data_IF_693251852046
#
_entry.id   IF_693251852046
#
_cell.length_a   1.000
_cell.length_b   1.000
_cell.length_c   1.000
_cell.angle_alpha   90.00
_cell.angle_beta   90.00
_cell.angle_gamma   90.00
#
_symmetry.space_group_name_H-M   'P 1'
#
loop_
_entity.id
_entity.type
_entity.pdbx_description
1 polymer ?
#
# COMPACT_ATOMS: atom_id res chain seq x y z
N UNK A 1 13.85 4.20 3.23
CA UNK A 1 13.64 3.69 1.53
C UNK A 1 12.31 4.12 1.48
N UNK A 2 12.38 4.52 0.11
CA UNK A 2 11.15 4.94 -0.50
C UNK A 2 10.71 3.86 -2.02
N UNK A 3 9.52 3.61 -1.33
CA UNK A 3 9.11 1.44 -1.81
C UNK A 3 8.09 1.88 -2.53
N UNK A 4 8.61 2.99 -2.98
CA UNK A 4 6.85 3.62 -4.22
C UNK A 4 7.85 3.23 -5.68
N UNK A 5 8.84 2.93 -5.50
CA UNK A 5 9.78 2.77 -7.20
C UNK A 5 9.20 1.73 -8.07
N UNK A 6 8.74 0.67 -7.02
CA UNK A 6 8.31 -0.93 -7.73
C UNK A 6 6.82 -0.46 -8.37
N UNK A 7 5.82 0.28 -7.57
CA UNK A 7 4.79 1.08 -8.51
C UNK A 7 4.50 1.53 -9.67
N UNK A 8 5.99 1.73 -9.92
CA UNK A 8 6.28 2.63 -11.33
C UNK A 8 6.69 1.75 -12.61
N UNK A 9 6.95 0.55 -12.17
CA UNK A 9 7.33 -0.33 -13.13
C UNK A 9 6.37 -1.37 -13.62
N UNK A 10 5.29 -1.73 -12.48
CA UNK A 10 3.89 -2.41 -12.30
C UNK A 10 2.99 -1.41 -12.85
N UNK A 11 2.95 -0.20 -12.85
CA UNK A 11 1.64 0.76 -13.26
C UNK A 11 0.82 0.39 -14.21
N UNK A 12 1.32 -0.46 -15.05
CA UNK A 12 0.31 -1.26 -16.62
C UNK A 12 -0.90 -2.17 -15.74
N UNK A 13 0.40 -3.00 -15.05
CA UNK A 13 -0.68 -4.29 -14.63
C UNK A 13 -1.25 -3.89 -13.31
N UNK A 14 -0.79 -3.23 -12.47
CA UNK A 14 -2.05 -2.16 -11.20
C UNK A 14 -3.10 -1.18 -11.83
N UNK A 15 -2.99 -0.23 -12.76
CA UNK A 15 -4.03 0.22 -14.03
C UNK A 15 -4.71 -1.13 -14.41
N UNK A 16 -4.94 -2.20 -15.09
CA UNK A 16 -5.51 -3.37 -15.34
C UNK A 16 -6.48 -3.74 -14.59
N UNK A 17 -5.62 -4.32 -13.17
CA UNK A 17 -5.83 -4.97 -12.23
C UNK A 17 -7.03 -4.26 -11.13
N UNK A 18 -6.67 -2.65 -11.33
CA UNK A 18 -7.65 -2.07 -10.51
C UNK A 18 -8.89 -1.75 -11.41
N UNK A 19 -8.70 -1.73 -12.66
CA UNK A 19 -10.36 -1.76 -13.16
C UNK A 19 -11.00 -3.34 -13.74
N UNK A 20 -10.12 -4.36 -13.37
CA UNK A 20 -10.68 -5.58 -13.65
C UNK A 20 -10.62 -6.44 -11.72
N UNK A 21 -10.14 -5.80 -11.22
CA UNK A 21 -10.16 -6.08 -9.82
C UNK A 21 -10.88 -5.29 -8.67
N UNK A 22 -12.11 -4.96 -8.12
CA UNK A 22 -12.40 -3.86 -7.63
C UNK A 22 -11.75 -4.08 -5.89
N UNK A 23 -11.21 -5.52 -5.54
CA UNK A 23 -11.08 -5.51 -4.25
C UNK A 23 -9.23 -4.55 -4.66
N UNK A 24 -8.99 -4.81 -5.67
CA UNK A 24 -7.45 -4.20 -5.51
C UNK A 24 -7.51 -3.00 -5.45
N UNK A 25 -8.32 -2.12 -6.09
CA UNK A 25 -8.98 -0.86 -5.93
C UNK A 25 -9.14 -0.11 -4.76
N UNK A 26 -9.78 -0.70 -3.71
CA UNK A 26 -10.00 -0.78 -2.46
C UNK A 26 -8.86 -0.59 -2.04
N UNK A 27 -8.21 -1.81 -1.87
CA UNK A 27 -6.80 -1.48 -1.07
C UNK A 27 -6.24 -0.75 -1.63
N UNK A 28 -5.97 0.02 -2.89
CA UNK A 28 -5.10 0.75 -2.97
C UNK A 28 -5.43 2.01 -2.62
N UNK A 29 -6.96 2.16 -2.75
CA UNK A 29 -7.20 3.22 -2.15
C UNK A 29 -6.75 3.65 -0.85
N UNK A 30 -6.80 2.68 0.34
CA UNK A 30 -7.16 2.76 1.30
C UNK A 30 -5.59 2.45 1.78
N UNK A 31 -4.47 2.26 1.10
CA UNK A 31 -3.10 2.58 1.34
C UNK A 31 -2.47 3.46 1.43
N UNK A 32 -3.54 4.79 -0.36
CA UNK A 32 -2.80 5.85 -0.41
C UNK A 32 -3.75 7.29 0.59
N UNK A 33 -4.79 6.28 1.61
CA UNK A 33 -5.22 7.71 1.90
C UNK A 33 -4.11 6.90 3.77
N UNK A 34 -3.90 5.50 3.79
CA UNK A 34 -3.13 5.40 5.21
C UNK A 34 -1.89 6.09 4.96
N UNK A 35 -1.17 5.88 3.79
CA UNK A 35 0.42 7.06 3.92
C UNK A 35 0.15 8.39 4.14
N UNK A 36 -1.41 9.19 3.52
CA UNK A 36 -1.53 10.89 3.66
C UNK A 36 -1.60 10.71 4.97
N UNK A 37 -2.51 10.13 5.74
CA UNK A 37 -2.96 9.91 6.89
C UNK A 37 -1.61 9.69 8.23
N UNK A 38 -0.59 8.94 7.84
CA UNK A 38 0.97 8.49 8.20
C UNK A 38 1.21 10.18 8.31
N UNK A 39 1.60 10.70 6.74
CA UNK A 39 2.05 11.56 6.43
C UNK A 39 1.51 12.69 7.27
N UNK A 40 0.68 12.72 7.26
CA UNK A 40 -0.22 13.84 8.16
C UNK A 40 -0.03 13.94 9.68
N UNK A 41 -0.28 12.73 10.44
CA UNK A 41 0.19 12.88 11.37
C UNK A 41 1.66 12.88 11.94
N UNK A 42 3.17 12.89 10.87
CA UNK A 42 4.06 12.77 11.36
C UNK A 42 4.67 14.35 10.90
N UNK A 43 3.78 14.98 10.30
CA UNK A 43 3.66 16.32 10.10
C UNK A 43 3.37 16.86 11.22
N UNK A 44 2.42 16.82 11.98
CA UNK A 44 1.46 17.19 13.12
C UNK A 44 2.82 16.66 14.69
N UNK A 45 3.93 17.31 14.45
CA UNK A 45 4.67 16.77 16.00
C UNK A 45 4.06 16.47 16.99
N UNK A 46 2.67 17.43 17.42
CA UNK A 46 2.08 17.28 18.52
C UNK A 46 1.27 16.16 18.57
N UNK A 47 1.05 16.10 17.81
CA UNK A 47 -0.04 14.76 18.11
C UNK A 47 0.60 13.21 17.22
N UNK A 48 1.63 13.33 17.37
CA UNK A 48 2.68 12.13 16.66
C UNK A 48 2.93 11.46 18.12
N UNK A 49 3.58 12.21 18.83
CA UNK A 49 3.72 11.41 20.23
C UNK A 49 2.35 10.97 20.90
N UNK A 50 0.91 11.94 20.71
CA UNK A 50 -0.45 11.43 21.53
C UNK A 50 -0.76 10.40 20.72
N UNK A 51 -0.26 9.92 19.12
CA UNK A 51 -1.05 8.65 18.32
C UNK A 51 0.44 7.74 18.04
N UNK A 52 1.01 7.48 19.24
CA UNK A 52 2.06 6.65 18.57
C UNK A 52 1.54 5.39 18.01
N UNK A 53 0.64 4.70 18.98
CA UNK A 53 0.35 3.68 18.23
C UNK A 53 -0.84 3.39 17.22
N UNK A 54 -1.48 4.81 17.27
CA UNK A 54 -2.37 4.89 16.13
C UNK A 54 -1.48 4.89 14.59
N UNK A 55 -0.15 5.62 14.63
CA UNK A 55 0.53 5.90 13.80
C UNK A 55 1.56 4.02 13.26
N UNK A 56 1.29 3.17 14.73
CA UNK A 56 2.55 1.74 14.54
C UNK A 56 1.38 0.91 13.85
N UNK A 57 -0.23 1.13 14.11
CA UNK A 57 -1.14 0.36 13.73
C UNK A 57 -1.16 0.38 11.96
N UNK A 58 -0.92 1.67 11.44
CA UNK A 58 -1.49 2.32 10.01
C UNK A 58 0.22 1.64 9.62
N UNK A 59 1.32 2.14 9.96
CA UNK A 59 2.52 1.46 9.37
C UNK A 59 2.52 -0.57 9.33
N UNK A 60 1.57 -0.40 10.46
CA UNK A 60 1.27 -2.44 10.01
C UNK A 60 0.43 -2.52 8.78
N UNK A 61 -1.07 -1.83 8.72
CA UNK A 61 -1.76 -2.04 7.83
C UNK A 61 -0.69 -1.87 6.36
N UNK A 62 -0.83 -0.38 6.15
CA UNK A 62 0.51 -0.45 5.17
C UNK A 62 1.48 -1.53 4.70
N UNK A 63 1.90 -1.88 5.73
CA UNK A 63 2.86 -3.53 5.43
C UNK A 63 1.42 -4.28 4.68
N UNK A 64 0.06 -4.54 5.45
CA UNK A 64 -0.15 -5.55 4.99
C UNK A 64 -1.11 -5.13 3.95
N UNK A 65 -1.41 -4.11 3.48
CA UNK A 65 -2.26 -3.46 2.12
C UNK A 65 -1.57 -4.11 0.70
N UNK A 66 -0.24 -3.51 1.38
CA UNK A 66 1.24 -3.31 0.17
C UNK A 66 1.51 -4.81 0.06
N UNK A 67 1.27 -5.92 0.91
CA UNK A 67 1.37 -7.20 0.91
C UNK A 67 -0.07 -8.31 0.00
N UNK A 68 -0.94 -7.29 0.20
CA UNK A 68 -2.05 -7.81 -0.95
C UNK A 68 -2.18 -7.20 -2.26
N UNK A 69 -1.64 -6.07 -2.39
CA UNK A 69 -1.56 -5.28 -3.71
C UNK A 69 0.03 -6.42 -4.12
N UNK A 70 0.81 -6.71 -3.69
CA UNK A 70 1.92 -7.83 -4.41
C UNK A 70 1.16 -8.84 -4.53
N UNK A 71 0.71 -9.65 -3.93
CA UNK A 71 -0.33 -10.88 -4.30
C UNK A 71 -1.06 -10.71 -5.64
N UNK A 72 -2.00 -9.73 -5.28
CA UNK A 72 -3.26 -9.33 -6.60
C UNK A 72 -2.00 -9.35 -7.60
N UNK A 73 -0.92 -8.42 -7.67
CA UNK A 73 -0.11 -8.47 -8.73
C UNK A 73 0.80 -9.99 -9.71
N UNK A 74 1.20 -9.77 -8.09
CA UNK A 74 1.52 -11.73 -8.66
C UNK A 74 0.78 -12.73 -9.15
N UNK A 75 -0.52 -12.91 -8.90
CA UNK A 75 -1.21 -13.53 -8.52
C UNK A 75 -2.05 -13.53 -10.53
N UNK A 76 -1.62 -12.32 -10.82
CA UNK A 76 -2.21 -11.78 -12.70
C UNK A 76 -0.93 -11.82 -13.46
N UNK A 77 0.49 -11.58 -12.78
CA UNK A 77 1.54 -12.19 -13.89
C UNK A 77 1.90 -13.54 -14.00
N UNK A 78 1.91 -14.26 -14.87
CA UNK A 78 2.45 -15.49 -15.29
C UNK A 78 3.71 -16.06 -14.33
N UNK A 79 2.87 -16.47 -13.11
CA UNK A 79 3.57 -17.31 -11.89
C UNK A 79 5.25 -17.63 -12.54
N UNK A 80 6.20 -16.90 -12.21
CA UNK A 80 7.88 -17.12 -12.11
C UNK A 80 8.67 -17.07 -11.04
N UNK A 81 8.17 -17.99 -10.30
CA UNK A 81 8.88 -17.80 -8.87
C UNK A 81 8.17 -19.20 -8.37
N UNK A 82 8.59 -20.32 -8.29
CA UNK A 82 9.13 -21.16 -7.47
C UNK A 82 10.61 -20.63 -6.66
N UNK A 83 9.88 -20.36 -5.25
CA UNK A 83 11.17 -20.35 -3.96
C UNK A 83 10.32 -20.87 -2.69
#
# INVERSE_FOLDING_TARGET
MRKTDTLQDNREIIAELRQKDSHFASIFDEHTELDQKINQLEKDLVKHTSREEEIEQMKRRKLHLKDEIYKAIEKNKPHALNQ
#
